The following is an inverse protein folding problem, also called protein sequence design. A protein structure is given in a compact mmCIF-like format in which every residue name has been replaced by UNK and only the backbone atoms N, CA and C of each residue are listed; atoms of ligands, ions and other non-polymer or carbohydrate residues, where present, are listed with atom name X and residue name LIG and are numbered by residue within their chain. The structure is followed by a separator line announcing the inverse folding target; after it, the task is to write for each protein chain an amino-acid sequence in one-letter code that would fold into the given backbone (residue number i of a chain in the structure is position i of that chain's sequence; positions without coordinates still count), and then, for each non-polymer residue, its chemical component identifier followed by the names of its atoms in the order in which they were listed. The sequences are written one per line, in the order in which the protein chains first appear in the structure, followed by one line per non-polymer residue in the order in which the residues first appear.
data_IF_759938652478
#
_entry.id   IF_759938652478
#
_cell.length_a   1.000
_cell.length_b   1.000
_cell.length_c   1.000
_cell.angle_alpha   90.00
_cell.angle_beta   90.00
_cell.angle_gamma   90.00
#
_symmetry.space_group_name_H-M   'P 1'
#
loop_
_entity.id
_entity.type
_entity.pdbx_description
1 polymer ?
#
# COMPACT_ATOMS: atom_id res chain seq x y z
N UNK A 1 -29.07 8.46 -45.59
CA UNK A 1 -28.63 7.77 -44.96
C UNK A 1 -28.68 8.10 -43.83
N UNK A 2 -29.10 6.98 -42.89
CA UNK A 2 -29.43 7.33 -41.52
C UNK A 2 -28.37 7.32 -40.41
N UNK A 3 -28.06 7.84 -40.02
CA UNK A 3 -26.61 7.84 -39.05
C UNK A 3 -27.46 7.25 -37.93
N UNK A 4 -27.11 6.08 -37.53
CA UNK A 4 -27.46 5.96 -36.14
C UNK A 4 -26.80 6.59 -35.22
N UNK A 5 -27.09 7.45 -33.85
CA UNK A 5 -26.22 7.58 -32.97
C UNK A 5 -25.92 6.86 -31.68
N UNK A 6 -25.02 5.90 -31.97
CA UNK A 6 -25.07 4.90 -30.85
C UNK A 6 -23.99 6.15 -29.43
N UNK A 7 -24.59 6.61 -28.71
CA UNK A 7 -23.50 6.58 -27.41
C UNK A 7 -23.02 5.60 -26.86
N UNK A 8 -22.00 5.43 -26.50
CA UNK A 8 -20.95 4.61 -25.75
C UNK A 8 -21.66 5.04 -24.53
N UNK A 9 -22.42 4.38 -23.77
CA UNK A 9 -22.10 4.67 -21.89
C UNK A 9 -20.86 3.52 -21.68
N UNK A 10 -20.10 4.25 -21.11
CA UNK A 10 -18.55 3.79 -20.59
C UNK A 10 -19.31 3.24 -19.01
N UNK A 11 -19.12 2.26 -18.59
CA UNK A 11 -19.41 1.69 -17.60
C UNK A 11 -18.59 2.17 -16.71
N UNK A 12 -18.87 3.54 -15.96
CA UNK A 12 -17.57 3.78 -14.35
C UNK A 12 -17.34 2.63 -13.92
N UNK A 13 -16.50 1.71 -13.88
CA UNK A 13 -15.95 0.36 -12.99
C UNK A 13 -15.99 1.53 -11.05
N UNK A 14 -16.82 1.62 -10.66
CA UNK A 14 -16.65 1.63 -9.55
C UNK A 14 -15.69 1.03 -8.41
N UNK A 15 -14.53 1.58 -8.62
CA UNK A 15 -13.09 0.82 -7.75
C UNK A 15 -13.39 0.88 -6.16
N UNK A 16 -14.54 0.02 -5.97
CA UNK A 16 -14.58 -0.07 -4.08
C UNK A 16 -13.22 -0.61 -3.73
N UNK A 17 -12.95 0.55 -2.70
CA UNK A 17 -11.42 0.50 -2.67
C UNK A 17 -11.99 -0.34 -1.14
N UNK A 18 -12.11 -1.97 -1.06
CA UNK A 18 -12.07 -2.56 -0.02
C UNK A 18 -11.45 -2.29 1.04
N UNK A 19 -12.00 -1.73 2.27
CA UNK A 19 -11.55 -1.13 3.64
C UNK A 19 -11.35 -2.44 4.24
N UNK A 20 -10.18 -3.01 4.52
CA UNK A 20 -9.88 -4.33 5.60
C UNK A 20 -9.40 -3.63 6.89
N UNK A 21 -9.32 -5.02 7.53
CA UNK A 21 -8.40 -4.54 8.97
C UNK A 21 -7.25 -3.68 8.56
N UNK A 22 -6.84 -2.48 9.68
CA UNK A 22 -5.36 -2.09 9.64
C UNK A 22 -4.65 -2.81 9.73
N UNK A 23 -3.12 -3.20 9.08
CA UNK A 23 -2.52 -3.63 9.31
C UNK A 23 -0.87 -3.02 8.94
N UNK A 24 -0.56 -1.93 8.62
CA UNK A 24 -0.09 -0.70 9.11
C UNK A 24 -0.03 0.59 8.86
N UNK A 25 0.73 1.62 9.48
CA UNK A 25 0.70 2.89 9.31
C UNK A 25 2.02 3.21 8.70
N UNK A 26 2.20 4.26 7.79
CA UNK A 26 3.55 4.43 7.26
C UNK A 26 2.76 6.50 7.31
N UNK A 27 4.10 6.78 8.20
CA UNK A 27 4.25 7.75 8.73
C UNK A 27 5.40 8.57 7.75
N UNK A 28 5.28 10.26 7.48
CA UNK A 28 5.82 10.98 6.73
C UNK A 28 7.21 11.79 7.35
N UNK A 29 8.18 12.00 7.09
CA UNK A 29 9.42 12.65 7.60
C UNK A 29 9.13 14.07 7.91
N UNK A 30 8.22 14.50 7.74
CA UNK A 30 7.37 16.23 7.30
C UNK A 30 6.25 15.89 7.73
N UNK A 31 5.70 17.25 7.76
CA UNK A 31 4.11 17.45 7.90
C UNK A 31 3.52 16.32 6.61
N UNK A 32 2.59 15.78 7.09
CA UNK A 32 1.79 15.25 5.98
C UNK A 32 0.75 14.13 6.44
N UNK A 33 -0.20 13.73 5.73
CA UNK A 33 -0.87 12.58 6.01
C UNK A 33 -0.16 11.05 6.30
N UNK A 34 -0.36 10.47 6.90
CA UNK A 34 0.09 9.25 7.22
C UNK A 34 -0.96 8.34 6.54
N UNK A 35 0.16 7.35 5.97
CA UNK A 35 -0.63 6.06 4.87
C UNK A 35 -0.80 4.67 5.46
N UNK A 36 -2.11 4.54 5.34
CA UNK A 36 -2.81 3.20 5.65
C UNK A 36 -2.48 2.06 4.98
N UNK A 37 -2.19 0.96 5.51
CA UNK A 37 -2.19 -0.63 4.56
C UNK A 37 -3.13 -1.38 5.23
N UNK A 38 -4.37 -1.04 4.68
CA UNK A 38 -5.76 -1.99 4.90
C UNK A 38 -6.25 -3.50 4.18
N UNK A 39 -4.88 -3.63 3.31
CA UNK A 39 -4.86 -4.79 2.61
C UNK A 39 -4.12 -6.22 2.42
N UNK A 40 -4.29 -7.24 2.59
CA UNK A 40 -2.98 -8.38 2.45
C UNK A 40 -2.92 -8.52 1.28
N UNK A 41 -2.65 -7.89 0.15
CA UNK A 41 -2.60 -7.48 -1.45
C UNK A 41 -0.97 -6.61 -1.36
N UNK A 42 -0.16 -6.78 -2.35
CA UNK A 42 0.64 -6.31 -2.25
C UNK A 42 0.05 -4.73 -2.80
N UNK A 43 0.68 -3.30 -1.95
CA UNK A 43 0.04 -2.18 -2.37
C UNK A 43 1.33 -1.61 -2.63
N UNK A 44 1.26 -0.95 -3.94
CA UNK A 44 2.25 0.52 -4.58
C UNK A 44 2.13 1.60 -4.29
N UNK A 45 3.06 1.88 -4.07
CA UNK A 45 3.25 3.38 -3.48
C UNK A 45 3.20 4.56 -4.91
N UNK A 46 2.38 5.76 -4.36
CA UNK A 46 2.44 6.45 -5.69
C UNK A 46 3.54 7.26 -5.82
N UNK A 47 4.18 8.09 -6.70
CA UNK A 47 5.24 9.08 -6.52
C UNK A 47 5.14 10.64 -6.27
N UNK A 48 3.88 10.66 -6.32
CA UNK A 48 3.57 11.97 -5.18
C UNK A 48 3.72 11.57 -4.10
N UNK A 49 3.42 10.59 -3.49
CA UNK A 49 2.97 10.54 -1.65
C UNK A 49 4.70 11.16 -1.27
N UNK A 50 4.96 11.42 0.23
CA UNK A 50 5.60 11.84 0.72
C UNK A 50 6.82 10.67 1.03
N UNK A 51 7.91 11.11 1.36
CA UNK A 51 8.91 10.38 2.20
C UNK A 51 8.98 9.89 2.91
N UNK A 52 8.27 8.55 3.91
CA UNK A 52 8.15 7.77 5.26
C UNK A 52 9.20 7.66 5.81
N UNK A 53 9.16 8.48 7.17
CA UNK A 53 10.68 8.45 8.12
C UNK A 53 10.29 6.81 8.90
N UNK A 54 8.89 6.42 9.45
CA UNK A 54 8.19 5.41 9.80
C UNK A 54 7.53 4.15 9.47
N UNK A 55 7.49 3.23 9.76
CA UNK A 55 6.52 2.19 9.95
C UNK A 55 5.63 1.53 11.19
N UNK A 56 4.10 1.48 11.00
CA UNK A 56 3.92 0.72 12.50
C UNK A 56 3.20 -0.25 11.78
N UNK A 57 3.50 -1.20 12.15
CA UNK A 57 2.69 -2.73 11.65
C UNK A 57 2.23 -3.17 13.05
N UNK A 58 1.04 -3.16 12.47
CA UNK A 58 -0.08 -3.54 13.64
C UNK A 58 -0.27 -5.04 13.49
N UNK A 59 0.02 -5.67 15.03
CA UNK A 59 -0.45 -7.15 15.31
C UNK A 59 -1.91 -7.56 14.83
N UNK A 60 -1.95 -9.05 14.29
CA UNK A 60 -0.27 -9.78 14.06
C UNK A 60 0.25 -10.13 12.98
N UNK A 61 -0.09 -8.51 12.15
CA UNK A 61 1.16 -8.62 10.85
C UNK A 61 2.49 -8.30 11.12
N UNK A 62 2.95 -9.25 9.32
CA UNK A 62 4.28 -8.80 9.31
C UNK A 62 4.23 -8.29 8.01
N UNK A 63 5.15 -7.01 7.94
CA UNK A 63 5.04 -6.58 6.21
C UNK A 63 6.24 -6.34 5.47
N UNK A 64 6.64 -6.62 4.58
CA UNK A 64 7.63 -6.79 4.12
C UNK A 64 7.60 -5.37 2.82
N UNK A 65 9.03 -4.80 2.66
CA UNK A 65 8.79 -3.65 2.10
C UNK A 65 9.63 -4.07 0.75
N UNK A 66 9.82 -3.60 -0.52
CA UNK A 66 9.79 -4.09 -1.63
C UNK A 66 10.33 -2.61 -3.02
N UNK A 67 12.00 -2.69 -3.08
CA UNK A 67 12.49 -2.00 -4.22
C UNK A 67 11.48 -1.58 -5.55
N UNK A 68 10.70 -2.98 -5.98
CA UNK A 68 9.81 -2.75 -6.73
C UNK A 68 8.31 -2.43 -7.24
N UNK A 69 7.87 -2.13 -8.35
CA UNK A 69 6.39 -2.37 -7.96
C UNK A 69 5.96 -3.87 -7.54
N UNK A 70 4.89 -3.88 -7.21
CA UNK A 70 4.74 -5.45 -7.76
C UNK A 70 4.93 -6.39 -6.62
N UNK A 71 5.51 -5.71 -5.72
CA UNK A 71 6.05 -7.08 -4.54
C UNK A 71 6.76 -7.73 -4.95
N UNK A 72 8.13 -7.40 -6.11
CA UNK A 72 8.90 -9.08 -6.78
C UNK A 72 10.51 -8.54 -6.04
N UNK A 73 10.91 -7.53 -5.54
CA UNK A 73 11.92 -7.70 -5.05
C UNK A 73 11.96 -6.82 -3.43
N UNK A 74 12.30 -8.06 -2.36
CA UNK A 74 12.27 -7.82 -1.16
C UNK A 74 12.92 -6.99 -0.49
N UNK A 75 13.87 -6.16 0.33
CA UNK A 75 14.24 -5.29 0.96
C UNK A 75 14.26 -5.52 2.52
N UNK A 76 13.38 -5.41 3.03
CA UNK A 76 13.40 -5.75 4.64
C UNK A 76 11.84 -6.34 5.31
N UNK A 77 11.84 -7.05 6.25
CA UNK A 77 10.84 -7.39 6.64
C UNK A 77 10.50 -6.71 7.88
N UNK A 78 9.36 -6.58 8.44
CA UNK A 78 8.98 -5.88 10.01
C UNK A 78 7.90 -6.86 10.45
N UNK A 79 8.11 -7.20 11.70
CA UNK A 79 7.32 -7.93 12.61
C UNK A 79 6.00 -6.73 13.14
N UNK A 80 5.03 -7.09 13.76
CA UNK A 80 4.74 -6.33 14.50
C UNK A 80 5.42 -5.20 15.54
N UNK A 81 4.97 -3.76 15.16
CA UNK A 81 5.99 -2.73 15.88
C UNK A 81 6.48 -1.52 15.36
N UNK A 82 7.36 -0.53 15.60
CA UNK A 82 7.71 0.80 15.28
C UNK A 82 9.13 0.70 14.51
N UNK A 83 9.18 0.94 13.36
CA UNK A 83 10.46 1.00 13.04
C UNK A 83 10.98 2.22 11.83
N UNK A 84 11.72 2.75 12.06
CA UNK A 84 12.74 3.80 11.26
C UNK A 84 13.18 3.35 9.98
N UNK A 85 12.45 3.88 8.21
CA UNK A 85 12.85 3.20 7.30
C UNK A 85 12.93 4.40 6.07
N UNK A 86 13.99 6.19 7.15
CA UNK A 86 13.44 6.95 6.29
C UNK A 86 14.68 6.78 5.55
N UNK A 87 15.91 6.43 5.46
CA UNK A 87 17.25 5.63 4.55
C UNK A 87 16.87 4.60 3.31
N UNK A 88 15.41 3.78 4.00
CA UNK A 88 15.25 2.77 2.47
C UNK A 88 14.27 3.53 1.24
N UNK A 89 14.83 3.24 -0.12
CA UNK A 89 14.02 3.22 -1.23
C UNK A 89 12.97 1.98 -1.22
N UNK A 90 11.79 2.51 -1.31
CA UNK A 90 11.12 1.02 -1.68
C UNK A 90 9.87 2.25 -2.36
N UNK A 91 9.12 0.71 -3.28
CA UNK A 91 8.08 0.92 -3.99
C UNK A 91 6.75 0.51 -3.68
N UNK A 92 6.83 -0.45 -3.20
CA UNK A 92 5.43 -1.39 -2.77
C UNK A 92 5.77 -2.15 -1.53
N UNK A 93 4.54 -2.44 -0.70
CA UNK A 93 5.07 -3.33 0.36
C UNK A 93 3.87 -4.29 0.51
N UNK A 94 3.97 -5.37 1.06
CA UNK A 94 3.02 -6.38 1.76
C UNK A 94 2.73 -6.93 2.89
N UNK A 95 1.63 -6.65 3.24
CA UNK A 95 1.13 -6.83 4.89
C UNK A 95 0.67 -8.34 4.71
N UNK A 96 1.08 -9.83 5.68
CA UNK A 96 -0.11 -10.67 5.43
C UNK A 96 0.16 -10.67 7.73
N UNK A 97 -0.65 -11.63 7.47
CA UNK A 97 -0.83 -12.43 8.99
C UNK A 97 0.42 -13.22 9.72
N UNK A 98 0.96 -12.96 10.27
CA UNK A 98 1.92 -13.75 11.39
C UNK A 98 1.25 -15.22 11.30
N UNK A 99 1.72 -16.18 10.99
CA UNK A 99 1.34 -17.78 11.38
C UNK A 99 1.89 -17.73 12.85
N UNK A 100 0.41 -18.20 13.58
CA UNK A 100 0.60 -18.50 14.88
C UNK A 100 0.93 -20.60 14.79
N UNK A 101 2.22 -20.17 15.76
CA UNK A 101 2.46 -21.79 15.56
C UNK A 101 1.91 -22.04 17.37
#
# INVERSE_FOLDING_TARGET
MHFSKLFPFVPLASLATAQGPLRAIFYPEDVGPAFLIQSNLCVNFQRTQPIYAQIQVEFPNICTLYATRDCLDPIETYPSGSYDILDLEFRSVQCTEEPQE
#
